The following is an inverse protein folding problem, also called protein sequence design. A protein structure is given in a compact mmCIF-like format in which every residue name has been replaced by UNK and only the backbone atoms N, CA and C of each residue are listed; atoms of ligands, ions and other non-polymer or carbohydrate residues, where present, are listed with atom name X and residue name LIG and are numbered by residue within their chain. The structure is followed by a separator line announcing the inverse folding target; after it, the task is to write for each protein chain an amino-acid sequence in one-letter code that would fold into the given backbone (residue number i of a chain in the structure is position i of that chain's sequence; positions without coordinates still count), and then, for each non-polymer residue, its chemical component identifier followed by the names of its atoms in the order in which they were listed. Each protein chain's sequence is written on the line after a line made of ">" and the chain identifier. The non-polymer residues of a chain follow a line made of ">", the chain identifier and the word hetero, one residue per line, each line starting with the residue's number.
data_IF_038709559465
#
_entry.id   IF_038709559465
#
_cell.length_a   1.000
_cell.length_b   1.000
_cell.length_c   1.000
_cell.angle_alpha   90.00
_cell.angle_beta   90.00
_cell.angle_gamma   90.00
#
_symmetry.space_group_name_H-M   'P 1'
#
loop_
_entity.id
_entity.type
_entity.pdbx_description
1 polymer ?
#
# COMPACT_ATOMS: atom_id res chain seq x y z
N UNK A 1 0.85 -8.18 32.73
CA UNK A 1 1.69 -9.34 32.08
C UNK A 1 2.61 -8.64 31.56
N UNK A 2 3.84 -8.46 31.89
CA UNK A 2 5.01 -7.99 31.18
C UNK A 2 5.96 -8.99 29.88
N UNK A 3 5.55 -8.81 29.11
CA UNK A 3 6.30 -9.78 27.86
C UNK A 3 7.99 -9.50 28.05
N UNK A 4 8.38 -11.18 28.17
CA UNK A 4 9.95 -10.96 28.44
C UNK A 4 10.42 -10.44 27.24
N UNK A 5 11.14 -9.06 27.54
CA UNK A 5 12.37 -8.54 26.33
C UNK A 5 13.57 -9.37 25.51
N UNK A 6 12.64 -10.27 24.48
CA UNK A 6 13.02 -10.81 23.37
C UNK A 6 14.16 -10.04 22.67
N UNK A 7 15.48 -10.03 23.16
CA UNK A 7 17.03 -9.49 22.87
C UNK A 7 16.61 -9.79 21.15
N UNK A 8 16.33 -8.91 20.35
CA UNK A 8 16.34 -9.38 19.00
C UNK A 8 18.08 -9.41 18.85
N UNK A 9 18.32 -10.68 18.59
CA UNK A 9 19.88 -11.42 18.49
C UNK A 9 20.03 -11.06 16.90
N UNK A 10 21.29 -9.65 16.75
CA UNK A 10 22.14 -9.70 15.64
C UNK A 10 22.95 -10.73 15.45
N UNK A 11 22.86 -11.61 15.69
CA UNK A 11 23.80 -12.99 15.07
C UNK A 11 23.73 -12.86 14.15
N UNK A 12 25.04 -12.75 12.78
CA UNK A 12 24.93 -12.76 11.21
C UNK A 12 24.69 -14.45 11.73
N UNK A 13 24.03 -14.54 10.57
CA UNK A 13 23.33 -16.03 9.84
C UNK A 13 24.92 -17.24 10.12
N UNK A 14 24.57 -18.33 10.50
CA UNK A 14 25.77 -19.10 10.72
C UNK A 14 26.22 -19.43 9.35
N UNK A 15 25.54 -19.40 8.13
CA UNK A 15 25.57 -19.95 7.08
C UNK A 15 26.49 -19.58 6.29
N UNK A 16 27.81 -19.61 5.69
CA UNK A 16 28.43 -18.90 4.46
C UNK A 16 26.97 -18.52 3.60
N UNK A 17 26.85 -16.89 2.81
CA UNK A 17 26.47 -16.47 1.83
C UNK A 17 26.89 -17.65 0.59
N UNK A 18 25.28 -17.67 0.07
CA UNK A 18 25.28 -18.18 -1.01
C UNK A 18 26.77 -17.44 -2.11
N UNK A 19 26.95 -18.13 -2.96
CA UNK A 19 28.18 -17.47 -4.43
C UNK A 19 27.11 -16.72 -5.07
N UNK A 20 28.04 -15.27 -5.49
CA UNK A 20 26.72 -14.61 -5.89
C UNK A 20 25.82 -13.62 -5.34
N UNK A 21 25.70 -13.86 -3.69
CA UNK A 21 25.12 -12.72 -3.22
C UNK A 21 26.05 -12.01 -2.22
N UNK A 22 25.61 -10.59 -1.96
CA UNK A 22 26.13 -9.77 -0.82
C UNK A 22 24.96 -10.17 0.69
N UNK A 23 25.15 -10.32 1.65
CA UNK A 23 24.45 -10.68 2.44
C UNK A 23 24.76 -9.16 3.24
N UNK A 24 23.37 -8.24 3.69
CA UNK A 24 23.34 -7.25 4.21
C UNK A 24 23.10 -6.97 5.65
N UNK A 25 21.54 -7.90 6.16
CA UNK A 25 21.38 -7.52 7.83
C UNK A 25 20.50 -8.51 8.19
N UNK A 26 20.18 -8.89 9.26
CA UNK A 26 19.00 -9.39 9.45
C UNK A 26 18.31 -8.92 10.91
N UNK A 27 16.84 -8.91 10.50
CA UNK A 27 15.71 -8.00 11.57
C UNK A 27 14.62 -8.80 11.81
N UNK A 28 14.10 -8.99 13.26
CA UNK A 28 13.20 -9.76 13.22
C UNK A 28 12.84 -11.40 12.53
N UNK A 29 13.92 -12.06 12.30
CA UNK A 29 14.13 -13.06 11.22
C UNK A 29 14.11 -12.79 9.88
N UNK A 30 13.79 -11.76 9.41
CA UNK A 30 13.98 -11.73 7.84
C UNK A 30 15.52 -11.02 7.90
N UNK A 31 16.01 -11.92 6.36
CA UNK A 31 17.54 -11.76 6.05
C UNK A 31 17.56 -11.12 4.57
N UNK A 32 18.35 -10.19 4.35
CA UNK A 32 18.48 -9.56 3.35
C UNK A 32 19.88 -10.01 2.58
N UNK A 33 19.74 -9.61 1.11
CA UNK A 33 20.36 -10.13 0.20
C UNK A 33 20.96 -9.10 -0.29
N UNK A 34 21.39 -9.50 -1.42
CA UNK A 34 21.40 -8.29 -2.65
C UNK A 34 22.34 -9.27 -3.57
N UNK A 35 21.44 -9.58 -4.97
CA UNK A 35 22.46 -10.32 -5.94
C UNK A 35 23.03 -9.47 -6.73
N UNK A 36 24.54 -9.27 -6.69
CA UNK A 36 26.10 -8.77 -7.25
C UNK A 36 25.71 -8.57 -8.76
N UNK A 37 24.85 -9.33 -9.09
CA UNK A 37 25.40 -9.13 -10.71
C UNK A 37 23.94 -8.26 -11.30
N UNK A 38 23.09 -7.91 -10.78
CA UNK A 38 22.07 -7.16 -11.17
C UNK A 38 21.57 -5.84 -10.05
N UNK A 39 21.66 -6.02 -8.83
CA UNK A 39 21.42 -5.56 -7.83
C UNK A 39 20.20 -5.70 -7.22
N UNK A 40 19.28 -7.02 -7.49
CA UNK A 40 18.15 -7.22 -7.23
C UNK A 40 18.43 -7.77 -5.62
N UNK A 41 17.94 -6.95 -4.71
CA UNK A 41 17.26 -7.23 -3.72
C UNK A 41 16.46 -8.22 -2.90
N UNK A 42 17.16 -8.95 -1.86
CA UNK A 42 16.27 -10.78 -1.46
C UNK A 42 15.74 -10.20 -0.44
N UNK A 43 14.43 -10.38 0.53
CA UNK A 43 14.00 -10.74 1.60
C UNK A 43 13.89 -12.03 1.79
N UNK A 44 14.14 -12.56 2.77
CA UNK A 44 13.75 -14.14 3.06
C UNK A 44 13.72 -14.36 4.16
N UNK A 45 12.49 -14.98 4.60
CA UNK A 45 12.13 -14.92 6.35
C UNK A 45 11.45 -16.58 6.27
N UNK A 46 12.16 -17.40 7.12
CA UNK A 46 12.11 -19.14 7.15
C UNK A 46 10.73 -19.33 7.91
N UNK A 47 9.57 -19.96 7.19
CA UNK A 47 8.50 -20.51 8.19
C UNK A 47 8.42 -22.29 8.20
N UNK A 48 9.24 -22.64 8.59
CA UNK A 48 9.92 -24.17 9.20
C UNK A 48 8.00 -25.02 9.48
N UNK A 49 7.69 -26.03 8.72
CA UNK A 49 6.25 -26.76 9.14
C UNK A 49 5.67 -26.03 8.35
N UNK A 50 5.55 -25.61 7.59
CA UNK A 50 3.80 -24.78 7.26
C UNK A 50 3.54 -25.72 5.64
N UNK A 51 4.88 -25.95 5.05
CA UNK A 51 4.58 -26.40 4.03
C UNK A 51 3.95 -25.67 2.71
N UNK A 52 4.12 -24.33 3.32
CA UNK A 52 3.94 -23.15 2.26
C UNK A 52 4.84 -22.43 1.50
N UNK A 53 5.05 -21.86 0.61
CA UNK A 53 5.92 -20.54 0.49
C UNK A 53 5.13 -20.09 -0.21
N UNK A 54 5.71 -18.05 0.13
CA UNK A 54 4.38 -16.89 -0.74
C UNK A 54 6.09 -16.25 -1.20
N UNK A 55 6.42 -16.06 -2.78
CA UNK A 55 7.44 -15.19 -3.01
C UNK A 55 6.18 -14.22 -3.25
N UNK A 56 6.79 -13.01 -3.08
CA UNK A 56 6.26 -11.36 -3.29
C UNK A 56 7.33 -10.43 -4.24
N UNK A 57 6.73 -10.14 -5.57
CA UNK A 57 8.14 -8.53 -5.60
C UNK A 57 7.36 -7.72 -6.04
N UNK A 58 8.09 -6.70 -5.12
CA UNK A 58 8.14 -5.21 -4.90
C UNK A 58 8.48 -4.49 -5.79
N UNK A 59 7.84 -4.23 -6.92
CA UNK A 59 9.16 -3.15 -7.88
C UNK A 59 8.34 -1.37 -6.85
N UNK A 60 9.18 -0.67 -6.91
CA UNK A 60 9.68 0.46 -6.03
C UNK A 60 9.16 1.78 -7.35
N UNK A 61 7.88 1.46 -7.67
CA UNK A 61 7.29 2.34 -8.63
C UNK A 61 5.64 2.18 -8.34
N UNK A 62 5.35 3.66 -8.43
CA UNK A 62 3.68 3.55 -8.21
C UNK A 62 3.18 4.85 -9.21
N UNK A 63 1.46 4.63 -8.68
CA UNK A 63 1.14 6.43 -9.42
C UNK A 63 1.69 7.25 -9.07
N UNK A 64 2.57 7.76 -8.36
CA UNK A 64 3.57 8.72 -8.09
C UNK A 64 4.60 9.23 -9.08
N UNK A 65 5.11 7.90 -9.93
CA UNK A 65 6.01 7.98 -11.06
C UNK A 65 5.48 8.44 -12.30
N UNK A 66 4.33 8.53 -12.89
CA UNK A 66 3.50 8.65 -13.84
C UNK A 66 3.83 10.03 -13.77
N UNK A 67 3.65 10.35 -15.40
CA UNK A 67 3.80 11.43 -16.03
C UNK A 67 2.08 12.11 -16.00
N UNK A 68 2.37 13.16 -16.34
CA UNK A 68 1.48 14.34 -16.67
C UNK A 68 0.22 13.83 -17.95
N UNK A 69 -0.53 12.72 -18.30
CA UNK A 69 -1.39 12.49 -19.17
C UNK A 69 -1.10 11.14 -19.57
N UNK A 70 -0.33 11.03 -18.39
CA UNK A 70 -0.62 8.84 -18.43
C UNK A 70 -0.85 8.74 -16.81
N UNK A 71 -1.64 9.35 -16.24
CA UNK A 71 -2.14 8.58 -14.72
C UNK A 71 -2.79 7.32 -15.13
N UNK A 72 -2.51 6.85 -14.64
CA UNK A 72 -3.32 5.27 -14.17
C UNK A 72 -2.48 3.82 -14.48
N UNK A 73 -1.00 4.57 -15.61
CA UNK A 73 -0.14 3.87 -16.84
C UNK A 73 0.39 2.71 -15.60
N UNK A 74 0.16 2.85 -14.54
CA UNK A 74 1.01 1.75 -13.72
C UNK A 74 0.10 0.93 -12.99
N UNK A 75 -1.24 1.10 -13.25
CA UNK A 75 -2.14 0.35 -12.68
C UNK A 75 -2.52 -0.53 -14.38
N UNK A 76 -2.67 -0.16 -15.20
CA UNK A 76 -2.40 -0.53 -16.41
C UNK A 76 -1.70 -2.02 -16.77
N UNK A 77 -0.21 -1.49 -16.38
CA UNK A 77 0.94 -2.23 -16.34
C UNK A 77 1.03 -3.63 -15.37
N UNK A 78 0.09 -3.56 -14.69
CA UNK A 78 -0.37 -4.64 -13.48
C UNK A 78 -0.89 -5.54 -14.45
N UNK A 79 -2.26 -4.75 -14.58
CA UNK A 79 -3.06 -5.53 -15.53
C UNK A 79 -2.42 -6.52 -16.59
N UNK A 80 -0.80 -5.90 -17.20
CA UNK A 80 -0.73 -5.95 -18.34
C UNK A 80 0.50 -7.57 -18.11
N UNK A 81 0.93 -7.45 -17.21
CA UNK A 81 1.88 -8.35 -16.75
C UNK A 81 1.20 -9.79 -16.39
N UNK A 82 0.38 -9.82 -16.39
CA UNK A 82 -0.78 -10.79 -15.95
C UNK A 82 -0.77 -11.97 -18.23
N UNK A 83 -0.55 -10.54 -19.08
CA UNK A 83 -0.26 -11.59 -20.28
C UNK A 83 0.89 -12.27 -20.84
N UNK A 84 0.65 -12.72 -21.76
CA UNK A 84 1.63 -13.95 -22.06
C UNK A 84 2.91 -12.93 -22.01
N UNK A 85 4.34 -14.11 -21.60
CA UNK A 85 5.45 -13.15 -21.95
C UNK A 85 6.27 -13.86 -23.39
N UNK A 86 7.22 -13.41 -23.68
CA UNK A 86 8.16 -14.00 -25.05
C UNK A 86 8.30 -15.35 -24.74
N UNK A 87 8.30 -16.11 -23.85
CA UNK A 87 8.47 -17.60 -23.70
C UNK A 87 7.51 -17.96 -22.98
N UNK A 88 6.17 -16.89 -22.80
CA UNK A 88 4.62 -18.21 -22.93
C UNK A 88 4.41 -18.66 -24.52
N UNK A 89 5.00 -17.58 -25.31
CA UNK A 89 4.46 -17.37 -26.66
C UNK A 89 4.98 -18.50 -27.36
N UNK A 90 6.83 -18.46 -26.39
CA UNK A 90 7.28 -19.50 -26.94
C UNK A 90 7.10 -20.82 -27.06
N UNK A 91 6.46 -21.21 -25.51
CA UNK A 91 5.65 -22.08 -25.69
C UNK A 91 4.74 -22.59 -25.80
N UNK A 92 3.82 -22.05 -26.98
CA UNK A 92 2.67 -21.85 -27.29
C UNK A 92 1.34 -21.94 -26.05
N UNK A 93 1.38 -21.24 -24.87
CA UNK A 93 0.73 -20.99 -23.57
C UNK A 93 0.71 -19.61 -23.43
N UNK A 94 -0.77 -18.83 -22.90
CA UNK A 94 -1.61 -18.02 -22.95
C UNK A 94 -0.38 -16.90 -22.12
N UNK A 95 -0.53 -17.82 -20.73
CA UNK A 95 -0.04 -17.14 -19.75
C UNK A 95 0.86 -18.09 -18.70
N UNK A 96 1.99 -17.96 -18.36
CA UNK A 96 2.24 -19.10 -17.14
C UNK A 96 1.66 -18.77 -15.86
N UNK A 97 1.84 -17.56 -15.54
CA UNK A 97 1.16 -17.15 -14.29
C UNK A 97 -0.57 -17.53 -14.16
N UNK A 98 -1.38 -17.64 -14.92
CA UNK A 98 -2.55 -17.76 -15.14
C UNK A 98 -2.55 -19.47 -15.00
N UNK A 99 -1.93 -20.23 -16.17
CA UNK A 99 -1.69 -21.37 -16.13
C UNK A 99 -1.42 -21.77 -14.68
N UNK A 100 0.09 -21.77 -13.65
CA UNK A 100 0.31 -22.05 -12.53
C UNK A 100 -0.81 -22.05 -11.65
N UNK A 101 -1.73 -20.96 -11.22
CA UNK A 101 -3.18 -21.08 -10.35
C UNK A 101 -3.96 -22.12 -10.97
N UNK A 102 -4.53 -21.83 -11.96
CA UNK A 102 -5.50 -23.09 -12.47
C UNK A 102 -4.84 -24.49 -12.21
N UNK A 103 -3.50 -25.01 -12.56
CA UNK A 103 -2.92 -26.33 -12.10
C UNK A 103 -2.83 -26.79 -11.09
N UNK A 104 -2.66 -25.68 -10.00
CA UNK A 104 -2.41 -25.60 -8.66
C UNK A 104 -2.93 -25.05 -7.57
N UNK A 105 -4.21 -24.57 -7.85
CA UNK A 105 -4.40 -23.75 -6.67
C UNK A 105 -3.78 -22.73 -6.37
N UNK A 106 -2.67 -21.88 -6.20
CA UNK A 106 -1.98 -21.54 -5.57
C UNK A 106 -2.84 -19.79 -5.66
N UNK A 107 -2.68 -18.75 -4.52
CA UNK A 107 -3.14 -17.54 -4.32
C UNK A 107 -2.38 -16.81 -5.59
N UNK A 108 -2.43 -16.19 -6.44
CA UNK A 108 -1.86 -14.86 -7.10
C UNK A 108 -2.78 -13.85 -7.00
N UNK A 109 -2.15 -12.52 -6.82
CA UNK A 109 -2.51 -11.83 -7.15
C UNK A 109 -1.88 -10.25 -6.97
N UNK A 110 -1.93 -9.45 -7.71
CA UNK A 110 -1.38 -7.97 -7.46
C UNK A 110 -1.93 -6.67 -6.99
N UNK A 111 -1.43 -5.49 -7.08
CA UNK A 111 -1.23 -4.34 -6.85
C UNK A 111 -0.73 -3.44 -6.50
N UNK A 112 -1.42 -1.86 -7.09
CA UNK A 112 -0.31 -0.79 -7.47
C UNK A 112 -1.36 0.12 -6.28
N UNK A 113 -0.08 0.71 -5.82
CA UNK A 113 -0.31 1.48 -4.59
C UNK A 113 0.27 3.01 -5.37
N UNK A 114 0.26 4.57 -4.58
CA UNK A 114 1.24 5.65 -5.00
C UNK A 114 2.78 5.13 -5.02
N UNK A 115 3.32 4.19 -4.17
CA UNK A 115 4.54 4.24 -4.20
C UNK A 115 5.70 2.70 -4.52
N UNK A 116 4.52 2.29 -4.96
CA UNK A 116 4.76 0.62 -5.38
C UNK A 116 3.66 -0.17 -6.35
N UNK A 117 4.29 -1.35 -6.80
CA UNK A 117 3.84 -2.30 -8.09
C UNK A 117 3.90 -3.66 -7.05
N UNK A 118 3.02 -4.44 -6.47
CA UNK A 118 3.23 -5.86 -6.04
C UNK A 118 2.69 -7.16 -6.71
N UNK A 119 3.49 -8.00 -6.46
CA UNK A 119 2.74 -9.19 -7.48
C UNK A 119 3.26 -10.58 -6.55
N UNK A 120 2.49 -11.13 -6.08
CA UNK A 120 2.59 -12.30 -5.14
C UNK A 120 2.01 -13.88 -5.82
N UNK A 121 2.78 -14.80 -5.16
CA UNK A 121 1.87 -16.32 -5.49
C UNK A 121 2.24 -16.86 -3.96
N UNK A 122 1.12 -17.51 -3.66
CA UNK A 122 1.43 -18.26 -2.14
C UNK A 122 1.11 -19.20 -2.51
N UNK A 123 1.87 -20.74 -2.41
CA UNK A 123 2.09 -22.48 -3.37
C UNK A 123 2.39 -23.34 -2.11
N UNK A 124 2.38 -24.38 -2.17
CA UNK A 124 2.94 -25.72 -1.99
C UNK A 124 4.38 -25.38 -2.27
N UNK A 125 5.55 -25.62 -1.38
CA UNK A 125 6.94 -25.46 -1.27
C UNK A 125 7.33 -25.95 -2.48
N UNK A 126 7.24 -27.12 -2.74
CA UNK A 126 7.68 -27.69 -4.41
C UNK A 126 7.64 -26.93 -5.40
N UNK A 127 6.73 -25.86 -5.65
CA UNK A 127 6.53 -25.42 -6.89
C UNK A 127 7.51 -23.57 -6.76
N UNK A 128 8.02 -23.56 -5.87
CA UNK A 128 9.03 -22.69 -5.64
C UNK A 128 9.68 -22.31 -7.36
N UNK A 129 10.76 -23.41 -7.37
CA UNK A 129 11.00 -23.01 -9.04
C UNK A 129 10.29 -22.80 -9.74
N UNK A 130 9.05 -23.68 -10.21
CA UNK A 130 8.02 -22.74 -11.01
C UNK A 130 7.90 -21.15 -10.87
N UNK A 131 7.29 -20.74 -9.90
CA UNK A 131 6.45 -19.47 -9.26
C UNK A 131 7.98 -18.39 -9.40
N UNK A 132 9.55 -18.78 -9.78
CA UNK A 132 10.65 -17.99 -9.57
C UNK A 132 11.02 -17.77 -11.16
N UNK A 133 10.84 -18.60 -11.74
CA UNK A 133 11.21 -18.50 -13.10
C UNK A 133 9.45 -17.73 -14.24
N UNK A 134 8.11 -17.61 -13.70
CA UNK A 134 7.50 -17.04 -13.90
C UNK A 134 7.34 -15.48 -13.37
N UNK A 135 8.05 -14.83 -12.37
CA UNK A 135 8.30 -14.04 -12.07
C UNK A 135 9.31 -13.59 -13.02
N UNK A 136 10.66 -14.06 -13.02
CA UNK A 136 12.06 -13.38 -13.62
C UNK A 136 11.66 -13.24 -15.36
N UNK A 137 10.57 -14.26 -16.09
CA UNK A 137 10.32 -13.86 -17.08
C UNK A 137 9.23 -12.40 -17.44
N UNK A 138 8.16 -12.40 -16.36
CA UNK A 138 7.71 -11.42 -16.26
C UNK A 138 8.28 -10.42 -16.26
N UNK A 139 9.30 -10.50 -15.13
CA UNK A 139 10.17 -8.82 -15.11
C UNK A 139 10.88 -8.61 -16.48
N UNK A 140 11.10 -9.45 -17.02
CA UNK A 140 12.00 -9.12 -18.68
C UNK A 140 11.22 -9.14 -19.78
N UNK A 141 10.43 -10.06 -20.38
CA UNK A 141 9.90 -10.82 -21.27
C UNK A 141 8.12 -10.18 -21.52
N UNK A 142 7.54 -9.37 -20.80
CA UNK A 142 6.28 -8.95 -20.68
C UNK A 142 6.04 -8.49 -22.82
N UNK A 143 5.20 -8.99 -23.23
CA UNK A 143 5.16 -8.62 -24.58
C UNK A 143 3.85 -7.41 -24.24
N UNK A 144 3.91 -6.28 -25.02
CA UNK A 144 2.88 -5.24 -24.80
C UNK A 144 3.00 -4.40 -26.09
N UNK A 145 1.52 -4.94 -26.79
CA UNK A 145 0.63 -3.95 -28.20
C UNK A 145 -0.47 -3.80 -27.72
N UNK A 146 -0.98 -2.60 -29.07
CA UNK A 146 -2.05 -2.89 -28.69
C UNK A 146 -3.39 -3.23 -28.89
N UNK A 147 -2.44 -4.51 -29.78
CA UNK A 147 -3.81 -5.34 -29.72
C UNK A 147 -4.17 -5.99 -28.48
N UNK A 148 -3.02 -6.21 -27.46
CA UNK A 148 -3.31 -7.08 -26.13
C UNK A 148 -4.01 -5.92 -25.16
N UNK A 149 -3.17 -4.80 -25.54
CA UNK A 149 -3.71 -3.40 -24.80
C UNK A 149 -5.29 -2.62 -25.17
N UNK A 150 -6.01 -3.69 -26.05
CA UNK A 150 -7.45 -2.50 -26.04
C UNK A 150 -8.14 -3.60 -25.17
N UNK A 151 -8.59 -4.94 -24.73
CA UNK A 151 -9.24 -5.18 -23.71
C UNK A 151 -8.68 -5.16 -22.84
N UNK A 152 -7.50 -5.05 -22.22
CA UNK A 152 -7.58 -4.33 -21.31
C UNK A 152 -7.92 -3.23 -20.26
N UNK A 153 -7.82 -2.20 -21.59
CA UNK A 153 -8.29 -0.97 -21.64
C UNK A 153 -9.43 -0.70 -20.85
N UNK A 154 -10.84 -1.97 -21.68
CA UNK A 154 -11.94 -1.59 -21.51
C UNK A 154 -12.08 -2.78 -20.00
N UNK A 155 -11.37 -3.55 -19.72
CA UNK A 155 -11.83 -3.52 -18.33
C UNK A 155 -11.25 -2.72 -16.97
N UNK A 156 -9.79 -1.75 -17.91
CA UNK A 156 -10.19 -0.68 -16.29
C UNK A 156 -10.72 0.20 -16.78
N UNK A 157 -11.60 0.43 -17.72
CA UNK A 157 -12.27 1.87 -18.27
C UNK A 157 -13.47 1.42 -17.27
N UNK A 158 -14.15 -0.51 -17.64
CA UNK A 158 -15.15 -0.85 -16.59
C UNK A 158 -14.91 -0.79 -14.95
N UNK A 159 -13.66 -1.04 -15.06
CA UNK A 159 -13.52 -0.51 -13.30
C UNK A 159 -13.32 0.41 -12.52
N UNK A 160 -13.06 1.93 -13.66
CA UNK A 160 -12.96 3.30 -13.45
C UNK A 160 -14.31 3.67 -13.31
N UNK A 161 -15.15 2.87 -14.14
CA UNK A 161 -16.43 3.22 -13.63
C UNK A 161 -17.58 2.61 -13.12
N UNK A 162 -17.13 1.49 -12.62
CA UNK A 162 -17.49 0.77 -11.11
C UNK A 162 -17.10 1.74 -9.96
N UNK A 163 -15.83 2.17 -9.56
CA UNK A 163 -15.34 2.83 -8.71
C UNK A 163 -15.96 4.28 -8.63
N UNK A 164 -16.04 4.88 -10.19
CA UNK A 164 -16.18 6.13 -9.99
C UNK A 164 -18.16 6.40 -9.51
N UNK A 165 -18.57 5.15 -9.47
CA UNK A 165 -20.27 4.99 -9.24
C UNK A 165 -19.90 4.95 -7.81
N UNK A 166 -19.26 4.73 -6.95
CA UNK A 166 -19.56 4.54 -5.74
C UNK A 166 -19.15 6.25 -4.71
N UNK A 167 -19.94 6.34 -3.72
CA UNK A 167 -20.11 7.62 -3.11
C UNK A 167 -18.54 7.98 -2.89
N UNK A 168 -18.07 6.77 -1.62
CA UNK A 168 -16.64 6.86 -1.04
C UNK A 168 -15.60 7.25 -1.54
N UNK A 169 -15.31 6.68 -3.04
CA UNK A 169 -14.06 6.62 -4.05
C UNK A 169 -14.83 7.95 -4.98
N UNK A 170 -15.72 8.25 -5.13
CA UNK A 170 -15.93 9.71 -6.03
C UNK A 170 -15.68 10.78 -5.09
N UNK A 171 -15.70 11.14 -4.03
CA UNK A 171 -15.30 11.66 -2.85
C UNK A 171 -13.84 12.22 -2.74
N UNK A 172 -13.36 10.87 -2.41
CA UNK A 172 -11.79 10.66 -1.91
C UNK A 172 -11.12 11.60 -3.67
N UNK A 173 -11.37 10.44 -4.31
CA UNK A 173 -11.16 10.84 -6.12
C UNK A 173 -10.85 12.59 -5.93
N UNK A 174 -11.68 13.31 -5.65
CA UNK A 174 -12.15 14.93 -5.41
C UNK A 174 -11.64 15.67 -4.81
N UNK A 175 -11.27 14.49 -3.30
CA UNK A 175 -10.26 15.53 -2.09
C UNK A 175 -8.96 15.35 -2.23
N UNK A 176 -8.47 14.50 -3.07
CA UNK A 176 -6.75 13.73 -3.32
C UNK A 176 -6.44 15.04 -4.10
N UNK A 177 -7.32 14.71 -5.33
CA UNK A 177 -7.12 16.17 -6.06
C UNK A 177 -7.26 17.87 -6.24
N UNK A 178 -8.06 17.85 -4.60
CA UNK A 178 -8.26 18.76 -4.26
C UNK A 178 -6.35 19.33 -3.23
N UNK A 179 -6.42 18.69 -2.36
CA UNK A 179 -5.71 18.64 -1.65
C UNK A 179 -3.98 18.53 -1.97
N UNK A 180 -3.79 18.42 -3.18
CA UNK A 180 -2.76 18.98 -3.90
C UNK A 180 -2.46 19.61 -5.21
N UNK A 181 -1.58 20.27 -4.61
CA UNK A 181 -1.16 21.33 -6.13
C UNK A 181 -0.24 21.08 -7.51
N UNK A 182 0.78 20.16 -6.54
CA UNK A 182 1.97 19.57 -7.48
C UNK A 182 2.42 18.65 -7.09
N UNK A 183 2.23 17.81 -5.81
CA UNK A 183 2.21 16.24 -5.46
C UNK A 183 1.97 15.89 -6.16
N UNK A 184 2.56 13.93 -6.62
CA UNK A 184 2.04 13.16 -7.74
C UNK A 184 0.75 12.19 -6.94
N UNK A 185 0.79 12.20 -5.48
CA UNK A 185 -0.03 11.54 -4.86
C UNK A 185 -1.38 12.50 -5.01
N UNK A 186 -1.87 13.44 -5.82
CA UNK A 186 -2.81 14.20 -5.72
C UNK A 186 -3.96 13.51 -7.19
N UNK A 187 -3.42 11.97 -7.41
CA UNK A 187 -4.77 11.78 -7.98
C UNK A 187 -4.84 9.95 -7.49
N UNK A 188 -5.99 9.72 -7.97
CA UNK A 188 -6.37 8.39 -7.50
C UNK A 188 -5.22 7.53 -8.45
N UNK A 189 -4.97 6.16 -8.09
CA UNK A 189 -4.13 4.45 -8.63
C UNK A 189 -4.52 4.43 -9.56
N UNK A 190 -5.93 4.45 -10.36
CA UNK A 190 -6.81 4.02 -11.18
C UNK A 190 -6.20 5.10 -12.42
N UNK A 191 -5.87 6.54 -11.78
CA UNK A 191 -5.46 7.58 -13.24
C UNK A 191 -6.94 8.17 -13.85
N UNK A 192 -6.98 9.14 -14.52
CA UNK A 192 -7.97 9.87 -14.82
C UNK A 192 -8.87 9.18 -16.17
N UNK A 193 -9.93 8.94 -16.34
CA UNK A 193 -10.74 8.55 -17.80
C UNK A 193 -9.84 9.05 -18.90
N UNK A 194 -9.49 9.82 -19.25
CA UNK A 194 -9.29 10.55 -20.32
C UNK A 194 -7.97 10.44 -20.48
N UNK A 195 -7.16 9.77 -19.77
CA UNK A 195 -5.81 9.48 -19.75
C UNK A 195 -5.71 7.94 -20.07
N UNK A 196 -6.23 6.78 -19.22
CA UNK A 196 -6.74 5.81 -19.79
C UNK A 196 -7.06 5.14 -21.19
N UNK A 197 -7.96 6.18 -22.09
CA UNK A 197 -8.29 6.43 -23.28
C UNK A 197 -7.22 6.71 -24.19
N UNK A 198 -5.78 7.14 -23.83
CA UNK A 198 -5.36 7.85 -24.67
C UNK A 198 -3.84 7.50 -24.91
N UNK A 199 -3.45 6.22 -23.96
CA UNK A 199 -1.69 5.54 -23.71
C UNK A 199 -2.03 4.57 -24.59
N UNK A 200 -1.18 4.34 -24.99
CA UNK A 200 -0.63 3.40 -26.16
C UNK A 200 0.63 2.12 -25.85
N UNK A 201 0.58 1.27 -26.23
CA UNK A 201 1.60 -0.15 -25.88
C UNK A 201 3.02 0.49 -25.65
N UNK A 202 3.52 1.49 -26.68
CA UNK A 202 4.54 2.74 -26.16
C UNK A 202 4.90 3.48 -24.96
N UNK A 203 3.71 3.86 -24.54
CA UNK A 203 3.66 4.49 -23.19
C UNK A 203 4.38 3.36 -22.36
N UNK A 204 3.24 2.57 -22.27
CA UNK A 204 3.07 1.35 -21.67
C UNK A 204 5.16 0.34 -21.09
N UNK A 205 5.44 0.51 -23.03
CA UNK A 205 6.65 -0.08 -22.73
C UNK A 205 7.63 0.51 -22.14
N UNK A 206 7.19 1.70 -22.38
CA UNK A 206 8.44 2.91 -21.51
C UNK A 206 8.16 2.77 -20.67
N UNK A 207 7.49 3.19 -19.63
CA UNK A 207 7.56 2.85 -17.96
C UNK A 207 8.16 1.65 -17.53
N UNK A 208 7.31 0.63 -18.18
CA UNK A 208 8.19 -1.19 -18.12
C UNK A 208 9.96 -1.31 -18.19
N UNK A 209 10.30 -0.66 -18.93
CA UNK A 209 11.68 -0.65 -19.35
C UNK A 209 12.33 -0.02 -18.52
N UNK A 210 11.66 1.50 -17.77
CA UNK A 210 12.09 2.44 -16.68
C UNK A 210 12.63 1.68 -15.78
N UNK A 211 11.27 0.78 -15.24
CA UNK A 211 10.96 0.90 -13.29
C UNK A 211 11.17 -1.02 -13.42
N UNK A 212 10.49 -1.70 -14.39
CA UNK A 212 10.17 -2.82 -13.96
C UNK A 212 11.94 -3.74 -14.03
N UNK A 213 12.50 -3.36 -13.34
CA UNK A 213 14.36 -3.78 -13.53
C UNK A 213 14.84 -4.41 -12.44
N UNK A 214 15.82 -5.13 -12.64
CA UNK A 214 16.24 -5.59 -10.76
C UNK A 214 16.63 -5.00 -9.43
N UNK A 215 17.19 -3.76 -10.13
CA UNK A 215 17.82 -3.03 -9.20
C UNK A 215 16.42 -2.03 -8.71
N UNK A 216 15.47 -1.81 -9.52
CA UNK A 216 14.18 -1.12 -8.56
C UNK A 216 13.12 -2.04 -8.19
N UNK A 217 13.81 -3.57 -7.64
CA UNK A 217 12.91 -4.38 -7.29
C UNK A 217 13.32 -5.26 -6.17
N UNK A 218 12.18 -5.67 -5.49
CA UNK A 218 12.75 -6.71 -3.56
C UNK A 218 12.18 -7.39 -3.73
N UNK A 219 12.46 -8.93 -4.20
CA UNK A 219 11.93 -10.16 -3.61
C UNK A 219 12.07 -10.52 -2.81
N UNK A 220 10.67 -10.85 -2.01
CA UNK A 220 10.57 -11.70 -0.54
C UNK A 220 9.99 -12.74 -0.92
N UNK A 221 10.72 -13.83 -0.35
CA UNK A 221 10.45 -15.24 0.33
C UNK A 221 10.24 -15.51 1.18
N UNK A 222 8.93 -16.23 1.73
CA UNK A 222 8.39 -16.21 2.96
C UNK A 222 8.04 -17.72 3.14
N UNK A 223 8.37 -18.24 4.14
CA UNK A 223 7.86 -19.96 4.09
C UNK A 223 8.57 -21.07 4.17
N UNK A 224 8.40 -22.06 3.86
CA UNK A 224 8.82 -23.40 4.21
C UNK A 224 9.75 -23.67 3.41
N UNK A 225 10.72 -23.23 3.15
CA UNK A 225 12.13 -23.40 2.41
C UNK A 225 13.11 -22.85 2.92
N UNK A 226 14.49 -24.27 2.81
CA UNK A 226 15.62 -23.43 3.17
C UNK A 226 16.02 -22.58 2.29
N UNK A 227 17.01 -21.46 3.13
CA UNK A 227 17.50 -20.37 2.52
C UNK A 227 18.55 -20.25 1.08
N UNK A 228 19.55 -21.57 1.35
CA UNK A 228 19.85 -21.66 0.37
C UNK A 228 19.86 -22.05 -0.84
N UNK A 229 18.65 -23.19 -0.65
CA UNK A 229 17.76 -23.54 -1.73
C UNK A 229 17.19 -22.25 -2.66
N UNK A 230 16.41 -21.47 -1.90
CA UNK A 230 16.00 -20.15 -2.12
C UNK A 230 16.71 -19.27 -3.12
N UNK A 231 17.53 -19.17 -2.44
CA UNK A 231 18.92 -18.21 -2.94
C UNK A 231 19.31 -18.50 -3.97
N UNK A 232 19.60 -20.05 -4.03
CA UNK A 232 20.60 -20.85 -5.76
C UNK A 232 19.18 -20.62 -6.54
N UNK A 233 18.09 -20.65 -6.14
CA UNK A 233 16.60 -20.39 -7.75
C UNK A 233 16.65 -19.29 -8.05
N UNK A 234 16.81 -18.32 -6.94
CA UNK A 234 16.76 -16.82 -7.17
C UNK A 234 17.68 -16.63 -8.59
N UNK A 235 18.99 -17.02 -8.14
CA UNK A 235 20.37 -16.89 -8.48
C UNK A 235 20.00 -17.27 -9.96
N UNK A 236 19.57 -18.96 -10.26
CA UNK A 236 19.48 -19.41 -11.37
C UNK A 236 18.41 -18.52 -12.66
N UNK A 237 17.25 -18.13 -12.06
CA UNK A 237 16.39 -17.03 -12.71
C UNK A 237 17.13 -15.62 -13.16
N UNK A 238 17.23 -15.25 -11.80
CA UNK A 238 17.52 -13.83 -11.65
C UNK A 238 18.80 -13.29 -12.67
N UNK A 239 19.82 -14.07 -12.52
CA UNK A 239 21.19 -13.23 -12.56
C UNK A 239 21.21 -12.90 -14.10
N UNK A 240 20.89 -13.51 -14.80
CA UNK A 240 21.02 -13.31 -16.11
C UNK A 240 19.95 -11.81 -16.54
N UNK A 241 19.20 -11.36 -15.44
CA UNK A 241 18.69 -9.78 -16.06
C UNK A 241 19.21 -8.80 -15.92
N UNK A 242 19.76 -7.82 -16.77
CA UNK A 242 21.01 -6.90 -16.96
C UNK A 242 20.49 -6.18 -16.43
N UNK A 243 20.94 -5.11 -15.41
CA UNK A 243 20.71 -3.68 -14.88
C UNK A 243 21.02 -2.75 -15.89
N UNK A 244 19.84 -2.20 -16.52
CA UNK A 244 20.15 -1.20 -17.60
C UNK A 244 21.11 -0.08 -17.09
N UNK A 245 22.06 0.86 -17.89
CA UNK A 245 22.52 1.77 -18.00
C UNK A 245 21.79 2.92 -17.36
N UNK A 246 20.67 3.50 -17.58
CA UNK A 246 20.25 4.00 -17.52
C UNK A 246 19.60 4.42 -15.97
N UNK A 247 20.04 5.69 -15.37
CA UNK A 247 19.33 5.59 -13.83
C UNK A 247 17.64 5.75 -13.79
N UNK A 248 17.09 5.20 -12.61
CA UNK A 248 15.87 5.46 -12.68
C UNK A 248 15.58 6.65 -11.83
N UNK A 249 14.51 7.44 -13.10
CA UNK A 249 14.30 8.53 -12.37
C UNK A 249 13.56 9.31 -11.00
N UNK A 250 14.00 10.10 -10.07
CA UNK A 250 13.27 10.02 -9.02
C UNK A 250 13.21 11.49 -8.82
N UNK A 251 11.47 12.02 -8.88
CA UNK A 251 11.39 13.58 -9.05
C UNK A 251 10.70 13.33 -6.89
N UNK A 252 11.67 14.30 -6.96
CA UNK A 252 11.06 15.16 -5.64
C UNK A 252 10.52 16.15 -5.56
N UNK A 253 9.43 16.07 -5.48
CA UNK A 253 8.48 17.37 -5.93
C UNK A 253 8.31 17.82 -4.07
N UNK A 254 7.90 18.89 -3.92
CA UNK A 254 7.86 19.23 -2.61
C UNK A 254 6.00 19.80 -3.34
N UNK A 255 5.22 19.36 -2.23
CA UNK A 255 3.61 19.90 -2.14
C UNK A 255 3.87 21.53 -1.73
N UNK A 256 3.00 22.64 -2.49
CA UNK A 256 3.61 24.07 -1.64
C UNK A 256 2.25 24.23 -0.23
N UNK A 257 3.03 24.76 0.47
CA UNK A 257 2.34 25.02 2.28
C UNK A 257 1.12 25.39 2.07
N UNK A 258 -0.32 24.61 2.50
CA UNK A 258 -1.32 24.68 2.44
C UNK A 258 -1.32 26.18 2.89
N UNK A 259 -2.10 27.50 3.31
CA UNK A 259 -2.38 28.82 3.59
C UNK A 259 -3.69 28.68 4.19
N UNK A 260 -4.75 28.09 4.20
CA UNK A 260 -6.01 27.51 4.44
C UNK A 260 -6.85 26.58 4.07
N UNK A 261 -7.85 26.58 4.84
CA UNK A 261 -8.98 25.02 4.57
C UNK A 261 -9.32 24.99 3.04
N UNK A 262 -8.92 24.05 2.98
CA UNK A 262 -9.43 23.27 1.40
C UNK A 262 -11.02 22.77 1.48
N UNK A 263 -12.12 22.97 0.57
CA UNK A 263 -13.34 22.40 0.15
C UNK A 263 -13.25 21.57 -1.24
N UNK A 264 -14.07 21.04 -0.96
CA UNK A 264 -14.66 20.45 -2.29
C UNK A 264 -16.51 19.78 -1.72
N UNK A 265 -17.04 19.84 -2.68
CA UNK A 265 -18.33 18.76 -2.82
C UNK A 265 -18.69 18.51 -4.33
N UNK A 266 -19.45 17.09 -4.24
CA UNK A 266 -19.64 16.25 -5.02
C UNK A 266 -20.76 16.32 -4.84
N UNK A 267 -21.46 16.33 -6.33
CA UNK A 267 -23.30 16.02 -6.19
C UNK A 267 -23.32 14.97 -7.35
N UNK A 268 -24.10 13.95 -6.57
CA UNK A 268 -24.43 13.28 -7.94
C UNK A 268 -25.72 12.42 -7.10
N UNK A 269 -27.07 11.80 -8.29
CA UNK A 269 -27.96 11.30 -7.87
C UNK A 269 -27.26 9.75 -6.88
N UNK A 270 -28.30 9.96 -5.79
CA UNK A 270 -27.92 9.14 -4.77
C UNK A 270 -28.49 9.39 -3.44
N UNK A 271 -28.50 8.59 -2.26
CA UNK A 271 -29.54 8.74 -1.35
C UNK A 271 -28.49 9.05 -0.26
N UNK A 272 -27.51 9.04 -0.14
CA UNK A 272 -25.91 8.94 0.62
C UNK A 272 -26.12 10.60 0.48
N UNK A 273 -25.75 10.89 2.12
CA UNK A 273 -24.88 12.18 2.29
C UNK A 273 -23.57 11.76 3.10
N UNK A 274 -22.30 12.26 2.78
CA UNK A 274 -21.37 11.84 3.27
C UNK A 274 -20.30 13.12 3.64
N UNK A 275 -20.09 13.23 4.64
CA UNK A 275 -18.67 14.36 4.96
C UNK A 275 -17.76 13.72 6.09
N UNK A 276 -16.46 14.38 4.37
CA UNK A 276 -14.97 14.01 4.71
C UNK A 276 -14.10 14.92 5.27
N UNK A 277 -13.26 14.47 6.32
CA UNK A 277 -11.99 15.46 6.70
C UNK A 277 -11.00 15.11 6.67
N UNK A 278 -10.38 15.35 4.90
CA UNK A 278 -8.88 14.90 4.68
C UNK A 278 -8.05 15.77 5.69
N UNK A 279 -6.96 15.16 5.91
CA UNK A 279 -5.53 16.12 6.97
C UNK A 279 -4.43 15.18 6.32
N UNK A 280 -3.55 16.53 6.24
CA UNK A 280 -2.15 15.69 5.44
C UNK A 280 -1.17 15.27 6.96
N UNK A 281 -0.84 13.81 6.64
CA UNK A 281 0.05 12.68 7.89
C UNK A 281 1.71 12.75 7.30
N UNK A 282 2.49 12.45 8.08
CA UNK A 282 3.67 12.34 7.89
C UNK A 282 3.73 11.04 6.98
N UNK A 283 4.69 11.23 6.67
CA UNK A 283 5.20 9.22 5.74
C UNK A 283 4.94 8.03 7.05
N UNK A 284 5.04 6.97 6.58
CA UNK A 284 5.36 5.87 7.02
C UNK A 284 6.89 5.38 7.01
N UNK A 285 7.25 4.68 7.87
CA UNK A 285 6.98 4.24 9.30
C UNK A 285 7.42 5.13 10.13
N UNK A 286 6.61 6.39 10.31
CA UNK A 286 7.70 7.48 11.31
C UNK A 286 6.95 7.18 12.72
N UNK A 287 6.96 7.82 13.88
CA UNK A 287 6.48 7.76 14.99
C UNK A 287 5.23 8.85 14.84
N UNK A 288 5.20 9.94 14.14
CA UNK A 288 4.38 10.54 14.01
C UNK A 288 2.88 9.84 13.18
N UNK A 289 2.98 9.01 12.27
CA UNK A 289 2.52 8.17 11.48
C UNK A 289 1.57 7.21 12.63
N UNK A 290 2.11 6.33 13.37
CA UNK A 290 2.02 5.68 14.19
C UNK A 290 1.30 6.27 15.88
N UNK A 291 1.54 8.00 16.00
CA UNK A 291 0.72 8.32 16.49
C UNK A 291 -0.71 8.86 16.00
N UNK A 292 -0.71 9.31 14.67
CA UNK A 292 -1.83 9.30 13.63
C UNK A 292 -3.14 8.38 13.97
N UNK A 293 -2.31 6.95 13.36
CA UNK A 293 -2.83 5.86 13.49
C UNK A 293 -3.66 5.96 14.51
N UNK A 294 -2.65 5.64 16.00
CA UNK A 294 -3.74 5.59 17.51
C UNK A 294 -4.66 6.59 17.67
N UNK A 295 -4.42 7.95 17.13
CA UNK A 295 -5.35 9.06 17.14
C UNK A 295 -6.61 8.52 16.88
N UNK A 296 -6.84 7.89 15.20
CA UNK A 296 -7.88 7.42 14.26
C UNK A 296 -8.28 6.44 14.64
N UNK A 297 -7.67 5.49 15.45
CA UNK A 297 -8.53 4.49 15.92
C UNK A 297 -9.15 4.84 17.41
N UNK A 298 -8.59 5.82 17.95
CA UNK A 298 -9.37 5.85 19.30
C UNK A 298 -10.90 7.16 18.87
N UNK A 299 -10.42 7.48 17.35
CA UNK A 299 -11.90 8.45 16.92
C UNK A 299 -12.70 7.54 16.51
N UNK A 300 -12.08 6.57 15.68
CA UNK A 300 -13.29 5.50 14.93
C UNK A 300 -13.23 4.16 14.86
N UNK A 301 -11.81 3.81 15.34
CA UNK A 301 -12.18 2.68 15.54
C UNK A 301 -12.80 1.16 16.44
N UNK A 302 -14.28 1.26 16.26
CA UNK A 302 -15.67 0.28 16.53
C UNK A 302 -16.33 1.22 17.38
N UNK A 303 -16.90 0.11 17.64
CA UNK A 303 -18.47 1.10 18.67
C UNK A 303 -17.86 1.87 19.88
N UNK A 304 -16.77 1.39 20.51
CA UNK A 304 -16.79 1.79 21.49
C UNK A 304 -15.87 3.65 21.68
N UNK A 305 -15.49 3.57 19.93
CA UNK A 305 -14.72 5.30 19.44
C UNK A 305 -15.53 6.57 19.98
N UNK A 306 -14.71 7.51 20.19
CA UNK A 306 -15.27 8.52 20.27
C UNK A 306 -16.18 8.99 19.41
N UNK A 307 -16.16 8.97 17.78
CA UNK A 307 -17.08 9.25 17.18
C UNK A 307 -18.49 8.90 16.48
N UNK A 308 -17.97 7.19 16.84
CA UNK A 308 -19.55 6.44 17.18
C UNK A 308 -19.93 6.45 17.99
N UNK A 309 -19.74 6.60 19.30
CA UNK A 309 -20.48 6.81 20.45
C UNK A 309 -21.15 8.22 20.14
N UNK A 310 -20.74 8.90 20.16
CA UNK A 310 -21.19 10.71 19.67
C UNK A 310 -22.12 10.90 18.67
N UNK A 311 -22.06 10.32 17.21
CA UNK A 311 -23.12 10.07 15.77
C UNK A 311 -23.67 8.93 15.91
N UNK A 312 -22.56 7.78 15.77
CA UNK A 312 -23.96 6.58 15.47
C UNK A 312 -24.80 5.88 16.45
N UNK A 313 -24.41 6.19 17.66
CA UNK A 313 -25.06 5.93 18.92
C UNK A 313 -26.72 6.72 18.86
N UNK A 314 -26.28 8.51 18.85
CA UNK A 314 -27.10 9.59 18.84
C UNK A 314 -27.94 9.57 17.52
N UNK A 315 -27.74 8.51 16.25
CA UNK A 315 -28.65 8.52 15.11
C UNK A 315 -28.21 9.87 14.31
N UNK A 316 -27.15 10.43 14.62
CA UNK A 316 -26.59 11.47 13.93
C UNK A 316 -25.80 10.91 12.67
N UNK A 317 -25.00 9.85 12.74
CA UNK A 317 -24.69 9.10 11.25
C UNK A 317 -24.94 7.34 11.52
N UNK A 318 -24.59 6.69 10.12
CA UNK A 318 -25.17 5.45 10.07
C UNK A 318 -23.67 5.21 10.05
N UNK A 319 -22.70 5.47 9.89
CA UNK A 319 -21.16 5.06 9.95
C UNK A 319 -20.17 6.53 10.37
N UNK A 320 -18.92 5.62 10.77
CA UNK A 320 -17.83 7.10 11.01
C UNK A 320 -16.82 5.87 10.67
N UNK A 321 -15.78 6.04 10.00
CA UNK A 321 -14.84 5.12 9.11
C UNK A 321 -13.10 6.53 9.15
N UNK A 322 -12.18 5.65 9.44
CA UNK A 322 -11.06 6.65 9.23
C UNK A 322 -10.00 5.90 8.97
N UNK A 323 -8.79 6.28 7.77
CA UNK A 323 -8.02 5.61 7.15
C UNK A 323 -7.23 6.63 6.96
N UNK A 324 -5.98 5.97 6.79
CA UNK A 324 -4.35 6.37 6.87
C UNK A 324 -3.73 4.92 6.09
N UNK A 325 -2.91 5.68 5.21
CA UNK A 325 -2.31 5.09 3.91
C UNK A 325 -1.25 5.41 4.45
N UNK A 326 -0.20 4.05 4.14
CA UNK A 326 1.18 3.64 4.57
C UNK A 326 2.07 4.44 3.38
N UNK A 327 2.50 5.54 3.09
CA UNK A 327 2.99 5.87 1.94
C UNK A 327 4.04 6.51 2.72
N UNK A 328 5.20 6.47 1.49
CA UNK A 328 6.95 7.24 2.34
C UNK A 328 6.70 8.44 2.40
N UNK A 329 6.37 9.23 1.92
CA UNK A 329 5.91 10.65 1.78
C UNK A 329 5.06 11.31 2.94
N UNK A 330 4.28 12.66 2.90
CA UNK A 330 3.59 13.05 3.45
C UNK A 330 2.44 12.70 2.64
N UNK A 331 0.85 12.22 2.99
CA UNK A 331 -0.68 11.97 2.05
C UNK A 331 -1.25 12.86 2.75
N UNK A 332 -2.43 12.43 2.42
CA UNK A 332 -3.62 12.48 3.03
C UNK A 332 -4.41 11.51 3.81
N UNK A 333 -4.54 11.21 4.82
CA UNK A 333 -5.57 10.90 5.83
C UNK A 333 -6.75 11.58 5.73
N UNK A 334 -8.17 10.13 5.94
CA UNK A 334 -9.72 10.67 6.24
C UNK A 334 -10.29 10.28 7.43
N UNK A 335 -11.29 10.78 7.96
CA UNK A 335 -11.81 10.86 8.87
C UNK A 335 -13.37 10.94 7.73
N UNK A 336 -14.24 9.79 7.52
CA UNK A 336 -15.55 9.79 6.68
C UNK A 336 -16.47 9.32 7.43
N UNK A 337 -17.76 10.25 7.28
CA UNK A 337 -18.77 9.92 8.55
C UNK A 337 -20.29 9.88 7.27
N UNK A 338 -20.59 9.17 7.01
CA UNK A 338 -22.09 8.34 6.39
C UNK A 338 -22.74 9.38 7.22
N UNK A 339 -23.90 10.37 6.61
CA UNK A 339 -25.15 11.09 7.52
C UNK A 339 -26.51 10.16 7.63
N UNK A 340 -27.04 10.48 8.95
CA UNK A 340 -27.98 10.09 8.66
C UNK A 340 -29.73 11.19 8.19
N UNK A 341 -30.59 10.68 8.02
CA UNK A 341 -31.39 11.27 7.14
C UNK A 341 -31.63 12.45 8.26
N UNK A 342 -31.87 13.94 7.76
CA UNK A 342 -32.26 14.92 8.33
C UNK A 342 -31.19 15.47 8.91
N UNK A 343 -30.18 15.38 8.97
CA UNK A 343 -28.87 16.15 9.02
C UNK A 343 -28.03 16.65 8.01
N UNK A 344 -27.48 17.70 8.53
CA UNK A 344 -27.01 18.86 7.50
C UNK A 344 -25.09 18.46 7.66
N UNK A 345 -24.78 19.01 6.46
CA UNK A 345 -23.27 18.43 6.43
C UNK A 345 -22.31 19.14 7.28
N UNK A 346 -22.74 20.95 7.08
CA UNK A 346 -22.47 21.76 7.76
C UNK A 346 -22.12 21.21 9.18
N UNK A 347 -23.30 20.70 9.99
CA UNK A 347 -23.79 20.57 11.43
C UNK A 347 -22.54 19.19 11.51
N UNK A 348 -22.56 17.96 10.93
CA UNK A 348 -21.80 17.25 11.14
C UNK A 348 -20.51 17.39 11.28
N UNK A 349 -19.99 18.27 9.99
CA UNK A 349 -18.15 18.63 10.19
C UNK A 349 -18.47 19.74 11.60
N UNK A 350 -18.80 20.91 11.57
CA UNK A 350 -19.20 21.13 12.96
C UNK A 350 -18.71 20.69 14.82
N UNK A 351 -19.99 19.95 14.63
CA UNK A 351 -19.92 18.76 15.60
C UNK A 351 -18.51 17.68 15.63
N UNK A 352 -17.96 17.19 14.67
CA UNK A 352 -16.97 16.09 14.27
C UNK A 352 -15.29 17.38 14.72
N UNK A 353 -15.55 18.59 14.76
CA UNK A 353 -14.50 19.31 14.58
C UNK A 353 -14.43 20.15 16.17
N UNK A 354 -15.10 19.97 16.71
CA UNK A 354 -16.12 20.45 18.30
C UNK A 354 -15.46 19.34 18.96
N UNK A 355 -15.73 17.91 18.54
CA UNK A 355 -15.35 17.31 19.04
C UNK A 355 -13.39 16.29 19.45
N UNK A 356 -13.29 16.72 18.22
CA UNK A 356 -11.89 16.75 18.10
C UNK A 356 -11.00 17.95 19.12
N UNK A 357 -11.44 19.01 18.90
CA UNK A 357 -11.09 20.34 19.77
C UNK A 357 -11.08 20.36 20.85
N UNK A 358 -12.00 19.24 21.87
CA UNK A 358 -12.04 18.87 22.96
C UNK A 358 -11.32 17.62 23.79
N UNK A 359 -10.04 16.99 22.61
CA UNK A 359 -9.79 16.07 23.31
C UNK A 359 -8.78 16.16 24.19
N UNK A 360 -8.62 15.42 25.38
CA UNK A 360 -7.43 16.00 26.79
C UNK A 360 -6.72 14.87 26.94
N UNK A 361 -6.51 14.78 28.13
CA UNK A 361 -5.55 13.83 28.39
C UNK A 361 -6.26 12.85 29.28
N UNK A 362 -7.57 13.09 29.84
CA UNK A 362 -8.44 12.34 30.71
C UNK A 362 -9.02 11.36 29.98
N UNK A 363 -9.64 12.07 28.65
CA UNK A 363 -10.56 11.35 27.38
C UNK A 363 -9.28 10.09 26.48
N UNK A 364 -8.17 10.42 26.52
CA UNK A 364 -7.53 10.09 25.61
C UNK A 364 -6.64 8.92 26.53
N UNK A 365 -6.28 8.84 27.53
CA UNK A 365 -5.81 7.84 28.29
C UNK A 365 -5.98 6.28 28.68
N UNK A 366 -7.52 6.28 28.99
CA UNK A 366 -8.13 4.94 29.11
C UNK A 366 -8.52 4.33 27.37
N UNK A 367 -8.59 4.93 26.65
CA UNK A 367 -8.73 4.43 25.35
C UNK A 367 -7.50 4.20 24.32
N UNK A 368 -6.32 4.81 24.62
CA UNK A 368 -4.96 4.98 24.58
C UNK A 368 -4.43 3.49 24.88
N UNK A 369 -4.81 3.09 26.16
CA UNK A 369 -4.27 2.03 26.81
C UNK A 369 -5.02 0.41 25.86
N UNK A 370 -6.30 0.37 25.60
CA UNK A 370 -7.09 -0.29 24.79
C UNK A 370 -6.56 -0.62 23.25
N UNK A 371 -6.36 1.22 22.51
CA UNK A 371 -5.93 0.49 21.13
C UNK A 371 -4.42 0.16 20.93
N UNK A 372 -3.82 0.67 22.15
CA UNK A 372 -2.24 -0.19 21.51
C UNK A 372 -2.47 -1.33 21.90
N UNK A 373 -3.13 -2.01 22.65
CA UNK A 373 -3.71 -3.39 23.14
C UNK A 373 -3.85 -3.98 21.59
N UNK A 374 -4.86 -3.35 21.02
CA UNK A 374 -5.43 -4.05 20.07
C UNK A 374 -4.35 -3.83 18.65
N UNK A 375 -3.66 -2.74 18.28
CA UNK A 375 -2.58 -2.41 17.17
C UNK A 375 -1.77 -3.58 17.67
N UNK A 376 -0.81 -3.12 19.01
CA UNK A 376 0.04 -4.91 19.33
C UNK A 376 -0.72 -6.61 18.86
N UNK A 377 -1.65 -6.43 18.57
CA UNK A 377 -3.07 -7.91 18.53
C UNK A 377 -2.68 -7.80 16.70
N UNK A 378 -3.35 -7.18 16.30
CA UNK A 378 -2.99 -6.60 15.22
C UNK A 378 -1.44 -6.83 14.39
N UNK A 379 -0.58 -6.55 14.70
CA UNK A 379 0.38 -6.96 14.43
C UNK A 379 0.92 -8.35 14.89
N UNK A 380 0.45 -8.50 15.57
CA UNK A 380 0.89 -10.28 15.95
C UNK A 380 -0.06 -11.25 15.33
N UNK A 381 -1.44 -11.01 14.39
CA UNK A 381 -1.93 -11.50 13.35
C UNK A 381 -1.29 -11.24 11.79
N UNK A 382 -0.82 -10.16 11.63
CA UNK A 382 -0.17 -10.02 10.64
C UNK A 382 0.88 -10.89 10.43
N UNK A 383 1.19 -11.58 11.37
CA UNK A 383 2.50 -12.69 11.50
C UNK A 383 2.19 -13.87 11.39
N UNK A 384 0.87 -14.70 11.29
CA UNK A 384 0.20 -15.65 11.38
C UNK A 384 0.61 -16.33 10.28
N UNK A 385 0.74 -15.87 8.45
CA UNK A 385 0.99 -16.27 7.91
C UNK A 385 2.31 -16.00 6.49
N UNK A 386 2.78 -16.67 5.87
CA UNK A 386 3.93 -16.16 4.87
C UNK A 386 3.49 -15.15 3.44
N UNK A 387 2.05 -15.11 3.68
CA UNK A 387 1.06 -13.77 2.64
C UNK A 387 1.07 -12.58 3.20
N UNK A 388 0.69 -12.77 4.51
CA UNK A 388 0.74 -11.64 5.58
C UNK A 388 1.97 -11.25 5.57
N UNK A 389 2.74 -11.83 6.25
CA UNK A 389 4.27 -11.03 6.46
C UNK A 389 4.68 -10.82 5.46
N UNK A 390 4.65 -11.24 3.94
CA UNK A 390 5.36 -10.72 2.94
C UNK A 390 4.11 -9.38 2.26
N UNK A 391 3.20 -9.11 2.46
CA UNK A 391 1.95 -8.23 2.25
C UNK A 391 2.65 -6.87 3.12
N UNK A 392 2.85 -7.20 4.75
CA UNK A 392 2.90 -5.80 5.42
C UNK A 392 4.85 -5.81 5.34
N UNK A 393 5.47 -6.78 4.74
CA UNK A 393 7.14 -6.45 4.55
C UNK A 393 7.17 -5.38 3.08
N UNK A 394 5.98 -5.32 2.55
CA UNK A 394 6.09 -4.89 1.40
C UNK A 394 5.48 -3.33 1.68
N UNK A 395 5.05 -2.80 2.76
CA UNK A 395 4.52 -1.35 2.83
C UNK A 395 6.10 -0.78 3.60
N UNK A 396 6.91 -1.53 4.48
CA UNK A 396 8.26 -0.81 4.99
C UNK A 396 9.34 -1.04 3.75
N UNK A 397 9.08 -2.14 2.96
CA UNK A 397 9.93 -1.83 1.75
C UNK A 397 9.95 -0.88 0.65
N UNK A 398 8.61 -0.16 0.79
CA UNK A 398 8.26 0.86 -0.16
C UNK A 398 8.33 2.00 0.44
N UNK A 399 8.11 2.58 1.57
CA UNK A 399 8.86 3.31 2.29
C UNK A 399 10.57 3.80 2.91
N UNK A 400 11.06 2.95 2.01
CA UNK A 400 12.08 2.73 1.83
C UNK A 400 13.12 2.57 2.96
N UNK A 401 12.56 1.73 4.20
CA UNK A 401 13.21 1.20 4.98
C UNK A 401 12.38 0.30 5.65
N UNK A 402 12.50 -0.92 5.25
CA UNK A 402 11.97 -2.07 5.56
C UNK A 402 12.26 -2.73 7.29
N UNK A 403 13.74 -2.03 7.70
CA UNK A 403 14.18 -2.51 9.14
C UNK A 403 13.13 -1.61 9.79
N UNK A 404 12.37 -1.16 10.09
CA UNK A 404 11.56 -0.50 10.71
C UNK A 404 10.69 -1.72 11.48
N UNK A 405 10.71 -2.50 10.55
CA UNK A 405 9.28 -4.02 10.61
C UNK A 405 9.64 -4.30 11.73
N UNK A 406 10.61 -4.59 12.16
CA UNK A 406 11.03 -5.39 13.41
C UNK A 406 11.45 -4.28 14.72
N UNK A 407 11.14 -2.94 14.45
CA UNK A 407 10.91 -2.49 15.40
C UNK A 407 9.18 -1.77 16.13
N UNK A 408 8.47 -2.19 15.37
CA UNK A 408 6.94 -1.52 15.21
C UNK A 408 6.27 -1.98 16.62
N UNK A 409 6.92 -2.92 17.20
CA UNK A 409 6.08 -3.60 18.51
C UNK A 409 6.91 -2.18 19.50
N UNK A 410 7.79 -2.08 19.59
CA UNK A 410 8.53 -1.39 20.43
C UNK A 410 7.95 0.39 20.02
N UNK A 411 7.92 0.56 18.61
CA UNK A 411 7.57 2.06 18.69
C UNK A 411 5.76 2.14 18.81
N UNK A 412 4.81 0.83 18.47
CA UNK A 412 3.94 1.14 19.65
C UNK A 412 3.68 1.38 20.96
N UNK A 413 4.50 0.73 21.96
CA UNK A 413 4.85 0.48 22.71
C UNK A 413 5.15 1.96 23.62
N UNK A 414 5.90 2.93 22.72
CA UNK A 414 6.35 4.42 22.39
C UNK A 414 5.18 5.30 22.56
N UNK A 415 4.11 4.76 21.97
CA UNK A 415 3.15 6.30 21.74
C UNK A 415 2.55 6.42 22.83
N UNK A 416 2.65 7.85 23.24
CA UNK A 416 1.75 8.48 24.68
C UNK A 416 0.96 9.35 24.33
N UNK A 417 0.35 9.27 25.54
CA UNK A 417 -0.68 10.60 25.29
C UNK A 417 -0.57 11.78 24.61
N UNK A 418 0.76 11.91 25.40
CA UNK A 418 1.36 14.00 24.49
C UNK A 418 1.53 13.12 23.25
N UNK A 419 1.42 11.97 23.00
CA UNK A 419 1.41 12.52 21.26
C UNK A 419 0.76 12.10 20.45
N UNK A 420 -0.32 11.14 20.72
CA UNK A 420 -1.61 11.66 20.57
C UNK A 420 -2.45 12.83 20.38
N UNK A 421 -2.34 13.42 21.52
CA UNK A 421 -2.75 14.99 21.56
C UNK A 421 -2.32 15.61 20.15
N UNK A 422 -0.64 15.73 20.58
CA UNK A 422 0.08 16.59 19.37
C UNK A 422 -0.44 16.18 18.40
N UNK A 423 -0.88 14.86 17.73
CA UNK A 423 -1.38 14.32 16.59
C UNK A 423 -2.94 15.08 16.22
N UNK A 424 -3.91 15.22 17.49
CA UNK A 424 -4.88 16.21 17.09
C UNK A 424 -4.35 17.48 16.72
N UNK A 425 -3.57 18.14 17.28
CA UNK A 425 -2.99 19.57 17.30
C UNK A 425 -2.99 19.53 16.13
N UNK A 426 -1.92 18.80 15.26
CA UNK A 426 -1.15 19.18 14.02
C UNK A 426 -2.02 18.52 12.80
N UNK A 427 -2.80 17.89 12.67
CA UNK A 427 -3.59 16.75 11.78
C UNK A 427 -4.67 18.20 11.72
N UNK A 428 -5.50 18.08 12.21
CA UNK A 428 -6.65 19.03 12.60
C UNK A 428 -6.71 20.31 12.06
N UNK A 429 -6.16 21.47 11.67
CA UNK A 429 -5.89 22.73 11.31
C UNK A 429 -6.29 23.06 9.89
N UNK A 430 -6.99 24.55 9.93
CA UNK A 430 -7.03 24.66 8.45
C UNK A 430 -6.02 24.69 7.32
N UNK A 431 -4.71 24.41 7.58
CA UNK A 431 -3.34 24.22 6.97
C UNK A 431 -3.07 22.75 6.59
N UNK A 432 -4.00 21.89 7.22
CA UNK A 432 -3.43 20.91 6.72
C UNK A 432 -5.10 19.61 6.08
N UNK A 433 -6.00 20.45 6.50
CA UNK A 433 -7.28 20.16 6.03
C UNK A 433 -7.93 20.09 4.75
N UNK A 434 -8.82 18.99 3.76
CA UNK A 434 -9.26 19.00 3.13
C UNK A 434 -10.76 18.82 3.69
N UNK A 435 -12.01 19.57 3.30
CA UNK A 435 -12.86 19.29 3.75
C UNK A 435 -13.55 18.78 2.19
N UNK A 436 -14.60 17.48 2.69
CA UNK A 436 -15.41 17.04 1.33
C UNK A 436 -16.53 16.84 1.87
N UNK A 437 -17.95 17.34 0.88
CA UNK A 437 -19.18 16.62 1.34
C UNK A 437 -19.48 15.98 -0.38
N UNK A 438 -20.06 14.81 0.27
CA UNK A 438 -20.81 14.30 -0.95
C UNK A 438 -22.36 14.58 -1.04
N UNK A 439 -22.86 15.22 -1.89
CA UNK A 439 -24.16 15.75 -1.71
C UNK A 439 -24.96 14.49 -2.55
N UNK A 440 -25.82 13.86 -1.85
CA UNK A 440 -26.67 13.39 -2.60
C UNK A 440 -27.96 13.68 -3.00
N UNK A 441 -28.28 14.09 -4.55
CA UNK A 441 -29.44 14.79 -5.23
C UNK A 441 -30.46 12.92 -5.35
N UNK A 442 -31.79 13.63 -4.92
CA UNK A 442 -32.92 12.64 -5.37
C UNK A 442 -33.49 12.76 -6.62
N UNK A 443 -33.15 11.52 -7.39
CA UNK A 443 -33.65 11.33 -8.50
C UNK A 443 -35.36 12.05 -8.86
#
# INVERSE_FOLDING_TARGET
>A
MTMPKKTVSTKKPTAAPVPGFSYITSIAGVHEYVLKSNGLRVLYHHRPDTGVVTTNITYLVGARDEARGETGVAHMLEHMLFKPTIADVAAGIDSASMQFERETGCHLNANTWKDRTTYHFSYPAEYLDRALRIEAERMNGVILTDESLSPERSNVLSEFDMRNGDPDFALSAAMVGTAYHSHPYGHETIGYREDIEQYNAASLERFYRLYYRPDNAVMMVVGDVDEKIALTKIKKYFSAIEKPAVPIPRFHITEPTQEGLRRVNVSRPSELNIVALGFKHQGFPGKEWFSARALLEILTGGPESILNIALVDNGIATSVDGSLEPTSQENIGTLSITLAPGHTHEGVEEMVRIIISKLDAKTISPLLKKVKAKLLTDELFARDSSLRIADELTEYVASGNWTTYGKTPEILDDISVASVLKASETLFTDKTMTIGYFIGTRS
#
